data_IF_120200472016
#
_entry.id   IF_120200472016
#
_cell.length_a   1.000
_cell.length_b   1.000
_cell.length_c   1.000
_cell.angle_alpha   90.00
_cell.angle_beta   90.00
_cell.angle_gamma   90.00
#
_symmetry.space_group_name_H-M   'P 1'
#
loop_
_entity.id
_entity.type
_entity.pdbx_description
1 polymer ?
#
# COMPACT_ATOMS: atom_id res chain seq x y z
N UNK A 1 71.04 18.70 -2.56
CA UNK A 1 71.45 18.79 -3.67
C UNK A 1 70.16 18.20 -4.95
N UNK A 2 69.42 18.83 -5.59
CA UNK A 2 70.34 19.98 -6.38
C UNK A 2 70.79 20.12 -7.56
N UNK A 3 69.89 19.77 -9.01
CA UNK A 3 69.93 19.76 -10.09
C UNK A 3 68.49 19.87 -10.74
N UNK A 4 68.10 21.23 -11.43
CA UNK A 4 68.24 22.31 -12.22
C UNK A 4 69.17 21.72 -13.23
N UNK A 5 68.42 22.08 -14.11
CA UNK A 5 69.22 21.71 -15.94
C UNK A 5 67.74 22.94 -16.41
N UNK A 6 68.26 24.06 -17.09
CA UNK A 6 67.29 25.14 -17.44
C UNK A 6 68.03 24.92 -19.12
N UNK A 7 67.33 25.43 -20.41
CA UNK A 7 68.14 25.59 -21.34
C UNK A 7 66.67 26.02 -22.52
N UNK A 8 66.74 27.46 -22.43
CA UNK A 8 67.06 28.18 -23.48
C UNK A 8 66.49 28.46 -25.07
N UNK A 9 65.65 29.95 -25.03
CA UNK A 9 65.27 30.56 -25.94
C UNK A 9 65.67 30.24 -27.14
N UNK A 10 64.58 30.42 -28.59
CA UNK A 10 64.66 30.63 -29.88
C UNK A 10 64.02 30.95 -30.49
N UNK A 11 63.56 32.36 -30.26
CA UNK A 11 62.86 33.57 -31.74
C UNK A 11 61.80 32.63 -32.58
N UNK A 12 60.65 33.76 -31.81
CA UNK A 12 60.05 34.34 -33.50
C UNK A 12 59.65 33.66 -34.61
N UNK A 13 58.42 33.29 -35.10
CA UNK A 13 57.67 33.84 -36.49
C UNK A 13 56.44 33.73 -36.51
N UNK A 14 55.67 35.29 -37.26
CA UNK A 14 54.13 35.42 -36.93
C UNK A 14 54.15 35.15 -38.68
N UNK A 15 53.04 34.57 -38.89
CA UNK A 15 52.00 34.33 -39.68
C UNK A 15 51.02 33.08 -39.37
N UNK A 16 49.18 33.26 -38.92
CA UNK A 16 48.54 34.11 -39.76
C UNK A 16 47.73 32.92 -40.30
N UNK A 17 46.66 32.24 -39.63
CA UNK A 17 45.07 32.05 -39.81
C UNK A 17 44.41 30.88 -38.92
N UNK A 18 43.45 31.67 -38.41
CA UNK A 18 42.29 30.82 -37.87
C UNK A 18 41.90 30.07 -38.86
N UNK A 19 40.64 29.10 -38.59
CA UNK A 19 39.31 29.16 -37.67
C UNK A 19 39.43 27.40 -36.86
N UNK A 20 39.29 27.42 -35.78
CA UNK A 20 38.30 27.26 -35.02
C UNK A 20 37.87 25.38 -34.42
N UNK A 21 37.89 25.12 -33.28
CA UNK A 21 37.29 24.58 -32.52
C UNK A 21 37.42 22.71 -32.80
N UNK A 22 37.79 22.08 -32.31
CA UNK A 22 37.62 20.68 -31.97
C UNK A 22 36.67 20.81 -31.44
N UNK A 23 35.74 19.20 -31.81
CA UNK A 23 35.16 18.32 -31.11
C UNK A 23 33.56 18.16 -31.99
N UNK A 24 33.05 17.35 -32.62
CA UNK A 24 32.24 16.74 -33.26
C UNK A 24 31.50 15.75 -31.55
N UNK A 25 30.87 16.59 -31.47
CA UNK A 25 29.57 16.17 -30.21
C UNK A 25 28.45 15.88 -30.60
N UNK A 26 28.76 13.83 -31.25
CA UNK A 26 28.28 12.96 -31.02
C UNK A 26 27.40 12.21 -30.20
N UNK A 27 27.01 13.11 -29.19
CA UNK A 27 26.52 12.31 -27.76
C UNK A 27 25.52 13.37 -27.37
N UNK A 28 24.53 13.07 -27.80
CA UNK A 28 22.81 13.81 -26.60
C UNK A 28 21.93 13.25 -27.25
N UNK A 29 21.59 13.25 -28.39
CA UNK A 29 20.10 12.60 -28.96
C UNK A 29 19.77 11.27 -28.54
N UNK A 30 20.13 10.68 -27.66
CA UNK A 30 19.63 9.59 -26.59
C UNK A 30 19.48 9.80 -25.70
N UNK A 31 19.44 10.92 -24.91
CA UNK A 31 19.10 11.34 -23.35
C UNK A 31 18.23 11.84 -23.76
N UNK A 32 17.93 12.99 -24.80
CA UNK A 32 16.73 13.81 -25.09
C UNK A 32 15.48 12.47 -25.68
N UNK A 33 16.30 11.27 -26.32
CA UNK A 33 15.01 10.74 -26.63
C UNK A 33 14.46 10.18 -25.34
N UNK A 34 15.33 9.33 -24.84
CA UNK A 34 15.01 8.97 -23.53
C UNK A 34 13.86 10.06 -22.45
N UNK A 35 14.48 11.16 -21.96
CA UNK A 35 14.26 12.04 -21.67
C UNK A 35 12.31 12.56 -21.93
N UNK A 36 12.27 12.35 -23.31
CA UNK A 36 11.03 12.51 -24.05
C UNK A 36 9.83 11.96 -23.47
N UNK A 37 10.29 10.79 -23.85
CA UNK A 37 9.93 9.24 -23.46
C UNK A 37 9.35 9.23 -22.02
N UNK A 38 9.88 9.30 -21.36
CA UNK A 38 9.67 9.46 -19.50
C UNK A 38 8.89 10.52 -19.46
N UNK A 39 8.76 11.71 -19.86
CA UNK A 39 7.79 13.20 -19.95
C UNK A 39 6.32 12.81 -20.50
N UNK A 40 6.46 12.01 -21.57
CA UNK A 40 4.83 11.20 -22.15
C UNK A 40 4.40 10.22 -21.52
N UNK A 41 5.01 9.17 -20.41
CA UNK A 41 4.89 8.57 -19.89
C UNK A 41 4.41 9.27 -18.51
N UNK A 42 4.85 9.93 -17.73
CA UNK A 42 4.84 10.75 -16.48
C UNK A 42 3.09 11.75 -16.96
N UNK A 43 3.20 11.89 -18.20
CA UNK A 43 2.09 12.77 -18.24
C UNK A 43 0.87 12.18 -18.52
N UNK A 44 1.25 10.53 -19.57
CA UNK A 44 -0.16 9.55 -19.54
C UNK A 44 -0.10 9.10 -17.98
N UNK A 45 0.78 8.87 -17.34
CA UNK A 45 0.30 8.02 -15.92
C UNK A 45 -0.44 9.34 -15.23
N UNK A 46 -0.36 10.59 -14.93
CA UNK A 46 -0.93 11.51 -14.33
C UNK A 46 -1.96 11.67 -15.01
N UNK A 47 -3.01 11.98 -16.59
CA UNK A 47 -3.88 11.63 -16.74
C UNK A 47 -4.71 10.28 -16.72
N UNK A 48 -4.25 9.63 -16.63
CA UNK A 48 -5.03 8.45 -15.79
C UNK A 48 -4.75 7.95 -14.45
N UNK A 49 -4.74 8.63 -13.45
CA UNK A 49 -4.94 9.46 -11.94
C UNK A 49 -5.77 9.68 -12.20
N UNK A 50 -5.84 10.79 -12.67
CA UNK A 50 -7.25 11.97 -12.75
C UNK A 50 -8.54 11.18 -13.26
N UNK A 51 -8.43 10.32 -14.10
CA UNK A 51 -9.76 9.68 -14.57
C UNK A 51 -9.91 9.00 -13.73
N UNK A 52 -9.12 8.24 -12.71
CA UNK A 52 -9.24 6.96 -11.40
C UNK A 52 -9.88 8.05 -10.61
N UNK A 53 -9.28 8.76 -10.08
CA UNK A 53 -10.12 9.95 -8.91
C UNK A 53 -11.37 10.46 -9.31
N UNK A 54 -11.22 10.93 -10.86
CA UNK A 54 -12.65 11.07 -10.56
C UNK A 54 -13.75 10.12 -10.87
N UNK A 55 -13.55 8.49 -11.59
CA UNK A 55 -14.56 7.50 -11.73
C UNK A 55 -14.98 6.96 -9.98
N UNK A 56 -13.49 7.74 -8.88
CA UNK A 56 -14.04 7.12 -7.52
C UNK A 56 -14.78 8.33 -6.91
N UNK A 57 -15.04 9.28 -6.63
CA UNK A 57 -15.73 10.58 -6.64
C UNK A 57 -16.62 9.85 -7.27
N UNK A 58 -17.33 9.81 -8.59
CA UNK A 58 -18.72 9.52 -9.39
C UNK A 58 -18.84 8.24 -8.51
N UNK A 59 -18.45 7.26 -8.45
CA UNK A 59 -18.91 6.40 -7.62
C UNK A 59 -19.22 6.77 -5.97
N UNK A 60 -18.33 7.20 -5.39
CA UNK A 60 -18.78 7.54 -4.17
C UNK A 60 -20.45 8.62 -3.82
N UNK A 61 -20.37 9.77 -4.64
CA UNK A 61 -21.71 10.42 -4.73
C UNK A 61 -22.74 9.46 -5.32
N UNK A 62 -22.47 8.47 -6.35
CA UNK A 62 -23.89 7.54 -6.14
C UNK A 62 -24.15 6.74 -5.55
N UNK A 63 -23.09 5.72 -4.48
CA UNK A 63 -23.38 5.58 -2.91
C UNK A 63 -24.60 6.22 -2.33
N UNK A 64 -23.40 7.19 -2.07
CA UNK A 64 -24.67 8.44 -1.04
C UNK A 64 -26.09 8.77 -1.28
N UNK A 65 -26.24 9.09 -3.00
CA UNK A 65 -27.27 9.75 -3.35
C UNK A 65 -28.30 8.43 -3.42
N UNK A 66 -28.01 7.05 -3.90
CA UNK A 66 -28.81 5.49 -3.27
C UNK A 66 -29.06 5.40 -1.83
N UNK A 67 -28.46 6.24 -0.64
CA UNK A 67 -28.85 5.59 0.47
C UNK A 67 -29.97 6.50 0.82
N UNK A 68 -30.31 7.89 0.28
CA UNK A 68 -30.73 8.82 0.37
C UNK A 68 -32.59 8.56 0.42
N UNK A 69 -33.29 7.35 0.32
CA UNK A 69 -34.78 7.97 0.40
C UNK A 69 -35.22 7.27 2.11
N UNK A 70 -35.47 7.81 2.61
CA UNK A 70 -36.82 7.75 3.72
C UNK A 70 -36.45 8.08 4.91
N UNK A 71 -36.74 9.85 4.80
CA UNK A 71 -36.99 11.29 5.83
C UNK A 71 -38.69 10.90 6.40
N UNK A 72 -38.93 9.77 7.30
CA UNK A 72 -40.94 10.59 7.59
C UNK A 72 -40.58 10.79 9.08
N UNK A 73 -40.89 12.23 9.62
CA UNK A 73 -40.63 12.44 10.65
C UNK A 73 -41.76 11.97 11.49
N UNK A 74 -41.83 11.10 12.63
CA UNK A 74 -42.91 10.57 13.64
C UNK A 74 -42.12 10.70 15.02
N UNK A 75 -42.57 11.69 15.86
CA UNK A 75 -41.95 11.20 16.92
C UNK A 75 -43.63 10.54 17.62
N UNK A 76 -42.98 9.37 18.15
CA UNK A 76 -43.53 8.92 19.64
C UNK A 76 -42.97 7.57 20.42
N UNK A 77 -42.63 7.11 21.36
CA UNK A 77 -42.17 6.04 22.25
C UNK A 77 -42.60 4.88 21.78
N UNK A 78 -41.48 4.34 21.21
CA UNK A 78 -41.54 2.78 22.06
C UNK A 78 -40.06 1.93 21.46
N UNK A 79 -39.44 1.16 22.53
CA UNK A 79 -38.83 0.17 22.68
C UNK A 79 -38.12 -0.48 21.46
N UNK A 80 -36.90 0.38 21.35
CA UNK A 80 -35.91 -0.03 19.96
C UNK A 80 -35.29 -1.58 20.06
N UNK A 81 -35.97 -2.10 19.82
CA UNK A 81 -35.34 -3.45 19.17
C UNK A 81 -34.10 -3.18 18.31
N UNK A 82 -33.21 -4.13 18.79
CA UNK A 82 -31.65 -4.33 18.03
C UNK A 82 -32.05 -3.97 16.31
N UNK A 83 -31.11 -2.84 16.02
CA UNK A 83 -31.31 -2.81 14.30
C UNK A 83 -30.45 -4.12 14.09
N UNK A 84 -30.84 -5.31 13.55
CA UNK A 84 -30.08 -6.16 12.94
C UNK A 84 -29.48 -5.64 11.61
N UNK A 85 -28.09 -5.90 11.28
CA UNK A 85 -28.34 -6.05 9.44
C UNK A 85 -26.89 -4.61 9.04
N UNK A 86 -26.26 -3.62 10.03
CA UNK A 86 -25.07 -3.10 8.98
C UNK A 86 -23.64 -4.07 9.19
N UNK A 87 -23.32 -4.78 8.24
CA UNK A 87 -22.49 -5.19 8.17
C UNK A 87 -20.57 -4.14 8.44
N UNK A 88 -20.44 -4.63 9.47
CA UNK A 88 -19.54 -3.49 9.77
C UNK A 88 -17.97 -3.80 9.45
N UNK A 89 -17.00 -3.33 9.22
CA UNK A 89 -15.63 -3.87 8.61
C UNK A 89 -15.14 -2.98 9.50
N UNK A 90 -14.08 -3.90 10.23
CA UNK A 90 -13.12 -3.33 11.07
C UNK A 90 -11.73 -3.93 10.78
N UNK A 91 -10.20 -2.98 10.90
CA UNK A 91 -9.26 -3.68 10.95
C UNK A 91 -8.41 -3.80 12.05
N UNK A 92 -7.88 -4.80 12.10
CA UNK A 92 -7.23 -5.35 13.17
C UNK A 92 -5.59 -4.97 12.97
N UNK A 93 -5.21 -4.84 14.13
CA UNK A 93 -3.26 -5.21 14.47
C UNK A 93 -3.06 -6.68 14.84
N UNK A 94 -1.89 -6.88 15.00
CA UNK A 94 -1.04 -7.84 15.54
C UNK A 94 -2.06 -8.81 16.63
N UNK A 95 -1.56 -10.05 16.62
CA UNK A 95 -2.59 -10.37 17.77
C UNK A 95 -1.74 -11.13 18.47
N UNK A 96 -2.49 -11.18 19.79
CA UNK A 96 -1.16 -11.32 21.11
C UNK A 96 -1.14 -13.04 20.61
N UNK A 97 0.15 -14.22 21.16
CA UNK A 97 0.60 -15.01 21.01
C UNK A 97 -0.80 -16.30 21.81
N UNK A 98 -1.69 -15.90 22.49
CA UNK A 98 -3.41 -16.44 22.50
C UNK A 98 -4.31 -16.04 21.73
N UNK A 99 -3.94 -15.41 20.81
CA UNK A 99 -5.00 -15.28 19.94
C UNK A 99 -6.04 -14.53 19.82
N UNK A 100 -5.54 -13.25 20.88
CA UNK A 100 -6.75 -12.01 20.97
C UNK A 100 -6.08 -10.54 20.05
N UNK A 101 -7.08 -10.08 19.50
CA UNK A 101 -6.72 -9.03 18.42
C UNK A 101 -6.94 -7.81 19.56
N UNK A 102 -6.02 -6.87 20.50
CA UNK A 102 -6.41 -6.15 21.48
C UNK A 102 -6.92 -4.62 20.79
N UNK A 103 -6.62 -4.39 19.14
CA UNK A 103 -6.89 -3.17 18.68
C UNK A 103 -7.48 -3.61 17.35
N UNK A 104 -8.89 -2.61 17.64
CA UNK A 104 -9.55 -2.92 16.02
C UNK A 104 -10.07 -1.40 15.95
N UNK A 105 -9.92 -0.95 14.72
CA UNK A 105 -10.13 0.82 14.44
C UNK A 105 -10.89 0.38 13.18
N UNK A 106 -11.56 1.07 13.05
CA UNK A 106 -12.77 1.35 11.34
C UNK A 106 -12.29 1.58 10.45
N UNK A 107 -10.92 2.24 10.22
CA UNK A 107 -9.95 2.82 9.17
C UNK A 107 -8.55 1.84 9.27
N UNK A 108 -7.88 1.28 7.97
CA UNK A 108 -7.06 0.92 8.16
C UNK A 108 -5.64 1.62 8.43
N UNK A 109 -4.80 1.02 9.56
CA UNK A 109 -3.68 1.96 10.19
C UNK A 109 -2.78 1.11 9.17
N UNK A 110 -1.98 2.29 8.42
CA UNK A 110 -0.48 1.85 7.60
C UNK A 110 0.11 1.66 8.93
N UNK A 111 0.92 0.44 8.69
CA UNK A 111 2.11 -0.04 9.61
C UNK A 111 1.63 -1.01 10.91
N UNK A 112 0.46 -0.80 11.23
CA UNK A 112 -0.42 -1.74 11.92
C UNK A 112 -1.54 -2.41 11.71
N UNK A 113 -2.55 -2.48 11.06
CA UNK A 113 -3.48 -3.61 10.66
C UNK A 113 -3.20 -4.60 9.52
N UNK A 114 -2.82 -5.42 10.13
CA UNK A 114 -3.04 -6.79 9.50
C UNK A 114 -3.99 -7.63 8.62
N UNK A 115 -4.80 -7.41 9.73
CA UNK A 115 -6.21 -8.14 9.41
C UNK A 115 -7.76 -7.49 9.02
N UNK A 116 -7.83 -7.44 8.51
CA UNK A 116 -9.54 -6.83 8.47
C UNK A 116 -11.13 -8.42 9.34
N UNK A 117 -11.55 -7.65 9.77
CA UNK A 117 -12.97 -8.78 10.33
C UNK A 117 -14.18 -8.01 10.06
N UNK A 118 -14.93 -8.86 9.42
CA UNK A 118 -16.61 -8.21 9.37
C UNK A 118 -17.43 -9.40 10.48
N UNK A 119 -18.04 -7.95 10.64
CA UNK A 119 -19.38 -8.70 11.67
C UNK A 119 -20.61 -8.44 11.26
N UNK A 120 -21.39 -8.75 11.67
CA UNK A 120 -23.18 -8.44 11.56
C UNK A 120 -23.59 -7.79 12.32
N UNK A 121 -23.73 -8.34 13.98
CA UNK A 121 -24.15 -8.96 15.01
C UNK A 121 -23.00 -7.79 15.76
N UNK A 122 -22.17 -7.61 15.52
CA UNK A 122 -21.02 -6.71 16.44
C UNK A 122 -20.69 -7.83 17.07
N UNK A 123 -20.73 -8.95 17.61
CA UNK A 123 -20.01 -9.86 18.89
C UNK A 123 -19.75 -10.75 18.15
N UNK A 124 -20.24 -11.55 16.83
CA UNK A 124 -18.88 -12.91 15.61
C UNK A 124 -19.02 -11.98 14.54
N UNK A 125 -17.15 -12.30 14.12
CA UNK A 125 -17.07 -11.95 13.12
C UNK A 125 -16.28 -12.61 12.52
N UNK A 126 -16.00 -12.51 10.84
CA UNK A 126 -15.07 -13.45 10.71
C UNK A 126 -13.60 -12.63 10.25
N UNK A 127 -12.40 -13.21 9.92
CA UNK A 127 -11.53 -12.54 9.34
C UNK A 127 -10.80 -12.88 8.72
N UNK A 128 -9.98 -11.94 7.67
CA UNK A 128 -8.88 -12.30 6.49
C UNK A 128 -7.56 -11.70 6.69
N UNK A 129 -6.87 -12.08 6.53
CA UNK A 129 -5.81 -11.82 6.48
C UNK A 129 -5.61 -10.52 5.27
N UNK A 130 -5.19 -8.92 5.26
CA UNK A 130 -5.35 -7.92 4.23
C UNK A 130 -3.99 -8.45 3.34
N UNK A 131 -4.28 -8.23 1.90
CA UNK A 131 -3.65 -8.22 0.87
C UNK A 131 -3.31 -7.15 0.53
N UNK A 132 -2.87 -6.20 0.95
CA UNK A 132 -1.84 -5.28 1.02
C UNK A 132 -0.62 -4.64 1.11
N UNK A 133 0.20 -4.08 0.71
CA UNK A 133 1.73 -3.97 0.57
C UNK A 133 2.43 -3.75 2.13
N UNK A 134 1.51 -2.81 2.72
CA UNK A 134 1.75 -2.58 3.85
C UNK A 134 1.41 -3.46 5.18
N UNK A 135 0.44 -4.28 4.87
CA UNK A 135 0.30 -5.19 5.68
C UNK A 135 0.90 -6.45 5.68
N UNK A 136 1.30 -7.04 3.98
CA UNK A 136 2.25 -7.95 3.60
C UNK A 136 3.68 -7.72 4.51
N UNK A 137 4.04 -6.47 4.68
CA UNK A 137 5.34 -5.71 4.67
C UNK A 137 5.49 -6.14 6.22
N UNK A 138 4.40 -5.57 7.56
CA UNK A 138 3.94 -5.80 8.44
C UNK A 138 4.18 -7.18 8.76
N UNK A 139 3.27 -8.23 8.19
CA UNK A 139 2.90 -9.56 8.04
C UNK A 139 4.32 -10.37 8.24
N UNK A 140 5.11 -10.10 7.45
CA UNK A 140 6.54 -10.39 7.55
C UNK A 140 7.70 -10.05 8.14
N UNK A 141 7.22 -9.20 9.12
CA UNK A 141 8.26 -8.50 9.85
C UNK A 141 8.51 -9.94 10.96
N UNK A 142 7.24 -10.49 11.42
CA UNK A 142 7.46 -11.82 12.28
C UNK A 142 6.34 -12.68 11.85
N UNK A 143 5.99 -13.67 11.07
CA UNK A 143 4.75 -14.70 10.80
C UNK A 143 4.51 -15.60 11.68
N UNK A 144 5.65 -15.81 12.71
CA UNK A 144 5.70 -16.95 14.18
C UNK A 144 4.60 -16.05 15.09
N UNK A 145 4.90 -14.80 15.20
CA UNK A 145 4.41 -13.99 15.89
C UNK A 145 2.84 -13.21 15.49
N UNK A 146 3.09 -12.79 14.29
CA UNK A 146 2.08 -11.80 13.82
C UNK A 146 0.72 -12.97 13.02
N UNK A 147 1.32 -14.12 12.88
CA UNK A 147 0.33 -15.09 11.64
C UNK A 147 0.19 -16.67 12.18
N UNK A 148 0.83 -17.06 12.98
CA UNK A 148 0.80 -18.45 13.28
C UNK A 148 -0.26 -18.16 14.36
N UNK A 149 -0.22 -17.42 15.36
CA UNK A 149 -0.99 -17.06 16.24
C UNK A 149 -2.75 -17.87 16.35
N UNK A 150 -2.94 -17.39 15.02
CA UNK A 150 -4.54 -16.54 14.42
C UNK A 150 -5.09 -17.67 12.96
N UNK A 151 -3.67 -17.97 12.35
CA UNK A 151 -3.51 -18.37 10.83
C UNK A 151 -2.67 -19.52 10.82
N UNK A 152 -3.41 -21.08 9.72
CA UNK A 152 -2.48 -21.80 9.52
C UNK A 152 -1.82 -21.47 7.99
N UNK A 153 -0.49 -21.52 7.66
CA UNK A 153 -0.10 -20.90 6.81
C UNK A 153 0.60 -22.30 6.13
N UNK A 154 -0.46 -22.12 5.09
CA UNK A 154 0.06 -22.94 3.97
C UNK A 154 1.11 -22.83 2.91
N UNK A 155 2.04 -23.71 2.48
CA UNK A 155 2.53 -23.34 0.82
C UNK A 155 4.11 -23.35 1.52
N UNK A 156 5.32 -22.32 0.54
CA UNK A 156 6.11 -22.40 1.18
C UNK A 156 6.14 -20.19 1.27
N UNK A 157 6.33 -20.29 2.79
CA UNK A 157 7.03 -18.92 3.13
C UNK A 157 8.69 -18.79 2.73
N UNK A 158 9.20 -19.44 1.82
CA UNK A 158 10.46 -19.02 1.44
C UNK A 158 10.68 -17.74 0.61
N UNK A 159 10.59 -16.49 0.93
CA UNK A 159 10.43 -15.45 -0.11
C UNK A 159 9.88 -14.52 0.36
N UNK A 160 9.81 -13.62 -0.21
CA UNK A 160 9.18 -11.88 -0.19
C UNK A 160 7.72 -12.21 -1.00
N UNK A 161 6.46 -12.43 -0.40
CA UNK A 161 5.53 -12.77 -1.00
C UNK A 161 5.18 -11.20 -1.33
N UNK A 162 4.00 -11.38 -2.26
CA UNK A 162 3.50 -9.94 -3.12
C UNK A 162 2.13 -10.18 -2.94
N UNK A 163 1.56 -11.60 -3.03
CA UNK A 163 -0.09 -11.36 -2.70
C UNK A 163 -0.31 -12.50 -1.30
N UNK A 164 -1.33 -12.24 -0.70
CA UNK A 164 -1.64 -13.27 0.23
C UNK A 164 -2.92 -13.85 0.25
N UNK A 165 -3.22 -14.73 -0.01
CA UNK A 165 -4.62 -15.49 -0.60
C UNK A 165 -5.14 -16.51 0.84
N UNK A 166 -6.29 -16.00 0.92
CA UNK A 166 -7.22 -16.47 2.29
C UNK A 166 -7.74 -17.55 2.03
N UNK A 167 -7.54 -18.90 1.87
CA UNK A 167 -8.26 -19.63 1.31
C UNK A 167 -9.35 -20.04 2.27
N UNK A 168 -9.57 -19.89 3.83
CA UNK A 168 -10.61 -20.08 4.49
C UNK A 168 -10.20 -19.06 5.53
N UNK A 169 -11.66 -18.11 5.93
CA UNK A 169 -11.67 -17.27 6.69
C UNK A 169 -11.29 -17.67 8.38
N UNK A 170 -10.90 -17.04 8.95
CA UNK A 170 -11.16 -17.04 10.36
C UNK A 170 -12.12 -17.04 10.88
N UNK A 171 -12.74 -16.83 12.44
CA UNK A 171 -13.92 -16.40 13.20
C UNK A 171 -13.61 -15.96 14.35
N UNK A 172 -13.94 -14.71 15.19
CA UNK A 172 -13.60 -14.35 16.02
C UNK A 172 -14.38 -13.90 16.99
N UNK A 173 -14.69 -13.75 18.20
CA UNK A 173 -15.87 -13.17 19.27
C UNK A 173 -15.69 -12.17 20.18
N UNK A 174 -16.20 -10.94 19.89
CA UNK A 174 -15.93 -10.03 20.99
C UNK A 174 -16.24 -10.18 22.01
N UNK A 175 -15.00 -10.25 22.88
CA UNK A 175 -14.93 -10.38 24.47
C UNK A 175 -14.11 -8.96 24.78
N UNK A 176 -15.13 -8.19 25.37
CA UNK A 176 -15.09 -6.62 25.81
C UNK A 176 -14.79 -5.92 24.92
N UNK A 177 -13.26 -5.44 25.00
CA UNK A 177 -13.23 -4.25 24.25
C UNK A 177 -12.05 -5.15 22.85
N UNK A 178 -11.97 -6.64 22.98
CA UNK A 178 -10.74 -7.27 22.04
C UNK A 178 -11.83 -8.09 21.55
N UNK A 179 -11.14 -8.74 20.58
CA UNK A 179 -11.72 -10.10 19.42
C UNK A 179 -10.64 -11.34 19.94
N UNK A 180 -11.48 -12.17 20.25
CA UNK A 180 -10.79 -13.21 20.20
C UNK A 180 -10.90 -14.64 19.42
N UNK A 181 -9.76 -15.13 18.72
CA UNK A 181 -9.91 -16.26 17.34
C UNK A 181 -10.53 -17.53 18.05
N UNK A 182 -11.67 -17.86 17.41
CA UNK A 182 -12.06 -18.88 17.86
C UNK A 182 -11.95 -20.18 16.81
N UNK A 183 -11.74 -19.45 15.30
CA UNK A 183 -11.41 -20.18 14.33
C UNK A 183 -9.99 -19.93 13.39
N UNK A 184 -9.21 -20.32 13.28
CA UNK A 184 -7.92 -20.09 12.70
C UNK A 184 -8.29 -20.20 11.27
N UNK A 185 -8.22 -18.60 10.45
CA UNK A 185 -8.17 -19.08 9.22
C UNK A 185 -6.62 -19.65 8.40
N UNK A 186 -7.02 -20.04 7.36
CA UNK A 186 -6.29 -20.83 6.29
C UNK A 186 -5.53 -19.47 5.20
N UNK A 187 -4.58 -19.30 5.23
CA UNK A 187 -3.66 -18.75 4.52
C UNK A 187 -2.56 -19.05 3.57
N UNK A 188 -2.47 -18.39 2.34
CA UNK A 188 -1.06 -18.89 1.29
C UNK A 188 -0.58 -17.60 1.43
N UNK A 189 0.73 -17.53 1.29
CA UNK A 189 1.81 -16.96 0.42
C UNK A 189 2.34 -16.98 -0.85
N UNK A 190 1.94 -15.76 -1.57
CA UNK A 190 2.34 -16.20 -3.09
C UNK A 190 3.70 -14.85 -3.33
#
# INVERSE_FOLDING_TARGET
>A
MGNIFSGLLGKQGSSEQQPDAAGQSAGDTGADSLFSQLNERITSLENRIDRLEEELRQLSKREQQSAGVSKVDSKDNELTMPVYGQQRQLFLAAPTTDGVFSHASSVEQIGKSIYQLTTIDGVNGSFILLDTPDAIATAMISVSQFIKPVCKVGGNVSGYPRHIITEEEGTAVKDGEHWKMMRKAQVRFE
#
